data_IF_782561701715
#
_entry.id   IF_782561701715
#
_cell.length_a   1.000
_cell.length_b   1.000
_cell.length_c   1.000
_cell.angle_alpha   90.00
_cell.angle_beta   90.00
_cell.angle_gamma   90.00
#
_symmetry.space_group_name_H-M   'P 1'
#
loop_
_entity.id
_entity.type
_entity.pdbx_description
1 polymer ?
#
# COMPACT_ATOMS: atom_id res chain seq x y z
N UNK A 1 -0.33 61.30 -22.78
CA UNK A 1 1.10 61.75 -22.93
C UNK A 1 0.95 61.69 -21.12
N UNK A 2 2.47 60.87 -20.81
CA UNK A 2 3.64 60.81 -19.68
C UNK A 2 2.59 59.44 -18.79
N UNK A 3 3.50 58.86 -17.67
CA UNK A 3 3.50 57.94 -17.30
C UNK A 3 4.90 58.11 -16.04
N UNK A 4 5.10 56.85 -15.31
CA UNK A 4 3.97 55.70 -14.70
C UNK A 4 3.92 55.35 -13.08
N UNK A 5 3.27 54.46 -12.37
CA UNK A 5 4.30 53.60 -11.17
C UNK A 5 2.90 52.23 -11.10
N UNK A 6 4.02 51.40 -10.42
CA UNK A 6 3.91 49.67 -9.91
C UNK A 6 3.21 49.80 -8.98
N UNK A 7 2.49 48.41 -8.95
CA UNK A 7 2.65 47.52 -7.76
C UNK A 7 1.08 46.55 -7.31
N UNK A 8 1.55 45.49 -7.28
CA UNK A 8 0.28 44.54 -6.68
C UNK A 8 0.14 43.87 -7.16
N UNK A 9 -0.54 42.51 -8.19
CA UNK A 9 -0.65 41.36 -7.47
C UNK A 9 -1.59 40.96 -6.04
N UNK A 10 -2.10 39.41 -6.19
CA UNK A 10 -3.25 39.23 -5.54
C UNK A 10 -4.88 39.48 -5.74
N UNK A 11 -5.48 38.52 -5.68
CA UNK A 11 -6.92 38.81 -5.28
C UNK A 11 -8.13 38.76 -6.02
N UNK A 12 -8.47 37.87 -6.82
CA UNK A 12 -9.81 37.17 -7.57
C UNK A 12 -9.41 35.38 -7.38
N UNK A 13 -10.34 34.70 -6.28
CA UNK A 13 -10.84 33.89 -6.16
C UNK A 13 -12.34 34.34 -6.54
N UNK A 14 -12.80 33.03 -7.14
CA UNK A 14 -14.38 33.31 -7.45
C UNK A 14 -15.21 32.65 -6.56
N UNK A 15 -16.15 34.01 -6.26
CA UNK A 15 -17.12 33.93 -5.14
C UNK A 15 -17.89 32.77 -5.62
N UNK A 16 -18.18 32.40 -6.78
CA UNK A 16 -19.57 31.18 -7.33
C UNK A 16 -18.72 29.49 -6.12
N UNK A 17 -17.29 29.66 -6.16
CA UNK A 17 -16.64 28.29 -5.95
C UNK A 17 -16.67 28.59 -4.43
N UNK A 18 -16.53 29.68 -3.58
CA UNK A 18 -17.11 30.01 -2.07
C UNK A 18 -18.43 29.09 -1.83
N UNK A 19 -18.99 29.87 -2.91
CA UNK A 19 -20.56 29.16 -2.26
C UNK A 19 -21.05 28.07 -2.42
N UNK A 20 -20.49 27.23 -3.41
CA UNK A 20 -20.64 25.93 -3.67
C UNK A 20 -19.83 25.07 -2.53
N UNK A 21 -18.79 25.84 -2.14
CA UNK A 21 -17.97 24.73 -0.71
C UNK A 21 -19.40 24.88 0.37
N UNK A 22 -20.04 26.43 0.34
CA UNK A 22 -20.58 26.61 1.57
C UNK A 22 -22.08 25.65 1.40
N UNK A 23 -22.56 25.66 0.52
CA UNK A 23 -23.99 24.59 0.36
C UNK A 23 -23.79 23.36 0.63
N UNK A 24 -22.05 22.90 0.28
CA UNK A 24 -22.29 21.17 0.40
C UNK A 24 -22.21 20.92 1.99
N UNK A 25 -21.97 21.88 2.87
CA UNK A 25 -21.77 21.61 4.45
C UNK A 25 -22.68 21.06 4.89
N UNK A 26 -24.33 21.70 4.28
CA UNK A 26 -25.60 21.60 5.16
C UNK A 26 -26.61 20.46 4.37
N UNK A 27 -26.49 19.36 4.16
CA UNK A 27 -26.93 17.63 4.27
C UNK A 27 -26.63 16.57 4.96
N UNK A 28 -27.40 16.00 5.63
CA UNK A 28 -27.11 14.56 5.91
C UNK A 28 -26.56 14.34 7.37
N UNK A 29 -27.22 13.93 8.50
CA UNK A 29 -26.97 13.04 9.51
C UNK A 29 -26.48 11.88 9.18
N UNK A 30 -25.10 11.72 9.00
CA UNK A 30 -24.31 10.59 8.82
C UNK A 30 -24.98 9.22 10.10
N UNK A 31 -25.59 8.20 9.43
CA UNK A 31 -25.67 7.29 10.07
C UNK A 31 -24.20 6.64 10.45
N UNK A 32 -24.20 5.94 11.46
CA UNK A 32 -23.06 5.13 12.41
C UNK A 32 -22.58 3.84 11.89
N UNK A 33 -23.76 3.41 10.54
CA UNK A 33 -22.89 2.46 10.01
C UNK A 33 -23.37 2.28 8.73
N UNK A 34 -22.28 3.41 7.70
CA UNK A 34 -21.92 3.06 6.63
C UNK A 34 -20.67 2.29 6.17
N UNK A 35 -20.92 0.87 6.03
CA UNK A 35 -20.01 -0.06 5.68
C UNK A 35 -19.27 0.34 4.44
N UNK A 36 -18.27 1.68 4.51
CA UNK A 36 -17.04 1.23 3.59
C UNK A 36 -16.82 0.05 3.06
N UNK A 37 -16.70 -0.63 1.76
CA UNK A 37 -16.12 -1.84 1.56
C UNK A 37 -14.63 -1.25 1.78
N UNK A 38 -14.12 -1.58 2.35
CA UNK A 38 -12.46 -1.03 2.58
C UNK A 38 -11.43 -1.51 2.15
N UNK A 39 -11.67 -0.92 0.35
CA UNK A 39 -10.76 -1.09 -0.43
C UNK A 39 -8.99 -0.56 0.25
N UNK A 40 -7.98 -1.63 -0.39
CA UNK A 40 -6.73 -1.35 0.30
C UNK A 40 -6.35 -0.02 0.16
N UNK A 41 -6.24 0.81 0.85
CA UNK A 41 -5.69 1.83 1.15
C UNK A 41 -4.17 1.39 2.43
N UNK A 42 -2.87 1.19 1.26
CA UNK A 42 -1.68 0.53 1.75
C UNK A 42 -1.02 1.81 2.15
N UNK A 43 -1.28 2.29 2.95
CA UNK A 43 -0.46 3.85 3.63
C UNK A 43 1.01 3.85 3.31
N UNK A 44 1.22 3.88 1.73
CA UNK A 44 2.90 3.71 2.14
C UNK A 44 3.25 5.38 1.86
N UNK A 45 3.89 6.24 2.11
CA UNK A 45 4.79 7.66 2.04
C UNK A 45 5.62 7.51 0.98
N UNK A 46 5.09 7.25 -0.20
CA UNK A 46 6.08 6.59 -1.49
C UNK A 46 7.32 8.64 -1.77
N UNK A 47 8.08 7.94 -1.75
CA UNK A 47 9.55 8.63 -2.29
C UNK A 47 9.85 8.37 -3.76
N UNK A 48 9.86 9.82 -4.31
CA UNK A 48 10.12 9.39 -5.36
C UNK A 48 11.40 9.04 -5.63
N UNK A 49 11.59 8.11 -7.16
CA UNK A 49 12.62 7.63 -7.98
C UNK A 49 13.51 8.99 -8.63
N UNK A 50 14.11 10.09 -7.22
CA UNK A 50 14.11 11.45 -7.58
C UNK A 50 15.56 11.57 -6.39
N UNK A 51 16.48 10.71 -6.45
CA UNK A 51 17.28 10.71 -5.53
C UNK A 51 17.02 10.04 -3.91
N UNK A 52 17.57 9.06 -3.45
CA UNK A 52 17.69 8.69 -2.31
C UNK A 52 18.54 7.37 -3.14
N UNK A 53 19.66 7.63 -3.69
CA UNK A 53 21.03 6.77 -4.04
C UNK A 53 21.65 8.03 -2.73
N UNK A 54 22.44 7.02 -2.08
CA UNK A 54 22.88 7.46 -0.82
C UNK A 54 24.48 8.43 -1.49
N UNK A 55 24.85 9.82 -0.36
CA UNK A 55 26.01 10.36 -0.80
C UNK A 55 27.71 9.39 -0.86
N UNK A 56 27.16 8.34 -0.41
CA UNK A 56 28.36 7.45 0.01
C UNK A 56 29.34 6.98 -0.68
N UNK A 57 28.89 6.88 -2.14
CA UNK A 57 30.17 6.59 -3.37
C UNK A 57 30.66 7.49 -3.89
N UNK A 58 30.52 9.25 -3.53
CA UNK A 58 31.55 10.17 -3.94
C UNK A 58 31.21 11.31 -3.34
N UNK A 59 32.78 11.06 -2.06
CA UNK A 59 32.67 12.06 -1.20
C UNK A 59 32.73 13.73 -1.72
N UNK A 60 32.06 14.66 -1.24
CA UNK A 60 31.77 16.23 -1.42
C UNK A 60 30.70 16.56 -1.35
N UNK A 61 30.62 18.04 -1.26
CA UNK A 61 29.73 18.91 -0.61
C UNK A 61 28.92 18.64 -2.24
N UNK A 62 27.46 19.07 -1.28
CA UNK A 62 26.44 19.26 -2.78
C UNK A 62 25.80 18.37 -2.26
N UNK A 63 24.11 19.01 -2.83
CA UNK A 63 23.35 19.95 -2.51
C UNK A 63 21.80 19.43 -3.12
N UNK A 64 20.80 20.34 -2.62
CA UNK A 64 19.58 20.50 -3.54
C UNK A 64 19.66 19.56 -5.14
N UNK A 65 18.49 19.34 -4.89
CA UNK A 65 18.91 18.63 -6.81
C UNK A 65 17.90 19.77 -7.83
N UNK A 66 18.81 20.79 -8.13
CA UNK A 66 18.47 21.83 -8.83
C UNK A 66 17.20 21.33 -10.17
N UNK A 67 17.35 20.04 -10.62
CA UNK A 67 16.57 19.59 -11.75
C UNK A 67 14.74 20.09 -11.53
N UNK A 68 14.08 19.85 -10.70
CA UNK A 68 12.60 19.90 -10.59
C UNK A 68 12.33 21.54 -9.72
N UNK A 69 10.83 22.41 -10.76
CA UNK A 69 10.78 23.00 -10.31
C UNK A 69 10.77 23.23 -8.55
N UNK A 70 9.79 22.67 -7.84
CA UNK A 70 9.34 22.49 -6.48
C UNK A 70 9.12 20.60 -5.95
N UNK A 71 8.86 20.40 -4.95
CA UNK A 71 8.79 19.24 -4.42
C UNK A 71 7.35 18.35 -4.70
N UNK A 72 8.18 17.35 -5.56
CA UNK A 72 6.73 15.80 -6.11
C UNK A 72 6.24 15.66 -4.66
N UNK A 73 4.90 15.61 -4.33
CA UNK A 73 4.09 15.00 -3.23
C UNK A 73 3.12 14.69 -4.20
N UNK A 74 2.87 12.79 -3.86
CA UNK A 74 2.02 12.05 -4.51
C UNK A 74 0.88 11.52 -3.66
N UNK A 75 -0.14 11.11 -4.21
CA UNK A 75 -1.14 10.48 -3.84
C UNK A 75 -1.46 8.76 -4.10
N UNK A 76 -2.46 8.25 -3.35
CA UNK A 76 -3.41 6.85 -3.65
C UNK A 76 -4.12 7.03 -4.65
N UNK A 77 -4.39 6.68 -5.47
CA UNK A 77 -6.31 6.28 -6.37
C UNK A 77 -6.53 5.36 -6.98
N UNK A 78 -7.42 4.52 -6.04
CA UNK A 78 -7.82 3.29 -6.64
C UNK A 78 -8.85 3.21 -8.04
N UNK A 79 -8.45 2.58 -9.33
CA UNK A 79 -9.53 2.60 -10.19
C UNK A 79 -10.14 1.58 -10.38
N UNK A 80 -11.70 1.28 -9.90
CA UNK A 80 -12.20 0.19 -10.61
C UNK A 80 -12.45 0.13 -11.57
N UNK A 81 -12.13 -1.06 -12.34
CA UNK A 81 -11.79 -1.29 -13.94
C UNK A 81 -13.17 -1.80 -14.25
N UNK A 82 -14.03 -1.27 -15.05
CA UNK A 82 -15.16 -1.90 -16.08
C UNK A 82 -15.21 -3.61 -15.96
N UNK A 83 -15.70 -4.47 -15.65
CA UNK A 83 -15.94 -6.02 -15.51
C UNK A 83 -15.37 -6.56 -16.88
N UNK A 84 -15.49 -6.10 -17.96
CA UNK A 84 -14.52 -6.97 -19.07
C UNK A 84 -13.41 -6.90 -18.71
N UNK A 85 -12.65 -6.13 -18.12
CA UNK A 85 -10.92 -6.05 -18.11
C UNK A 85 -10.57 -6.56 -16.63
N UNK A 86 -11.50 -6.82 -15.96
CA UNK A 86 -11.20 -7.42 -14.66
C UNK A 86 -10.85 -8.98 -14.77
N UNK A 87 -9.42 -9.62 -14.17
CA UNK A 87 -9.32 -10.67 -14.12
C UNK A 87 -10.43 -11.43 -13.10
N UNK A 88 -10.33 -12.81 -13.26
CA UNK A 88 -11.48 -13.57 -12.38
C UNK A 88 -11.13 -13.87 -11.33
N UNK A 89 -9.79 -13.22 -10.44
CA UNK A 89 -9.93 -13.03 -9.03
C UNK A 89 -10.47 -11.13 -8.57
N UNK A 90 -10.49 -10.63 -9.36
CA UNK A 90 -11.16 -8.79 -9.35
C UNK A 90 -12.45 -9.18 -9.75
N UNK A 91 -12.98 -10.05 -10.33
CA UNK A 91 -14.50 -10.23 -10.57
C UNK A 91 -14.96 -10.63 -9.59
N UNK A 92 -14.48 -11.66 -8.85
CA UNK A 92 -14.76 -12.82 -7.61
C UNK A 92 -14.38 -12.44 -6.50
N UNK A 93 -14.74 -11.19 -5.63
CA UNK A 93 -13.93 -11.41 -4.11
C UNK A 93 -15.00 -11.94 -2.85
N UNK A 94 -16.33 -11.76 -3.25
CA UNK A 94 -16.96 -12.36 -1.94
C UNK A 94 -17.22 -13.99 -1.27
N UNK A 95 -16.79 -14.33 -0.49
CA UNK A 95 -17.19 -15.48 -0.45
C UNK A 95 -17.73 -15.62 0.68
N UNK A 96 -19.05 -16.69 1.21
CA UNK A 96 -19.92 -16.96 2.42
C UNK A 96 -20.05 -18.33 2.36
N UNK A 97 -19.01 -19.10 3.56
CA UNK A 97 -18.92 -20.06 3.96
C UNK A 97 -18.91 -20.17 5.49
N UNK A 98 -19.77 -21.69 6.25
CA UNK A 98 -19.47 -21.36 7.16
C UNK A 98 -20.27 -20.43 8.42
N UNK A 99 -21.01 -19.60 8.22
CA UNK A 99 -21.52 -18.56 8.46
C UNK A 99 -20.79 -17.47 8.69
N UNK A 100 -19.29 -17.52 7.80
CA UNK A 100 -18.50 -16.11 7.97
C UNK A 100 -18.41 -15.63 6.71
N UNK A 101 -17.96 -14.63 6.80
CA UNK A 101 -18.00 -13.67 5.47
C UNK A 101 -16.01 -13.55 4.79
N UNK A 102 -16.01 -13.97 3.86
CA UNK A 102 -14.28 -13.87 3.33
C UNK A 102 -14.51 -13.09 2.23
N UNK A 103 -13.20 -11.85 2.17
CA UNK A 103 -13.00 -11.16 1.24
C UNK A 103 -11.43 -11.21 0.97
N UNK A 104 -11.70 -11.31 -0.83
CA UNK A 104 -10.27 -11.53 -1.43
C UNK A 104 -9.90 -10.35 -1.99
N UNK A 105 -8.32 -10.24 -1.42
CA UNK A 105 -7.79 -8.82 -1.80
C UNK A 105 -6.87 -8.86 -2.54
N UNK A 106 -7.09 -10.00 -4.04
CA UNK A 106 -6.29 -10.15 -5.16
C UNK A 106 -4.60 -10.40 -4.61
N UNK A 107 -4.21 -11.21 -3.52
CA UNK A 107 -2.82 -11.61 -2.63
C UNK A 107 -3.09 -13.06 -2.99
N UNK A 108 -2.10 -13.97 -3.88
CA UNK A 108 -1.93 -15.22 -4.43
C UNK A 108 -1.18 -15.59 -3.27
N UNK A 109 -1.35 -16.92 -3.06
CA UNK A 109 -0.34 -17.61 -2.36
C UNK A 109 -0.05 -18.94 -3.32
N UNK A 110 1.49 -19.65 -2.85
CA UNK A 110 1.73 -20.58 -3.32
C UNK A 110 1.00 -22.03 -2.74
N UNK A 111 1.08 -22.67 -3.83
CA UNK A 111 0.81 -24.12 -3.50
C UNK A 111 1.25 -24.65 -2.57
N UNK A 112 2.68 -24.86 -1.75
CA UNK A 112 3.33 -25.09 -1.13
C UNK A 112 2.48 -24.74 0.59
N UNK A 113 1.61 -23.42 0.53
CA UNK A 113 1.24 -22.76 1.73
C UNK A 113 -0.37 -23.29 1.81
N UNK A 114 -0.99 -23.98 0.61
CA UNK A 114 -2.37 -24.71 0.65
C UNK A 114 -2.43 -25.84 1.39
N UNK A 115 -3.62 -26.36 1.66
CA UNK A 115 -3.68 -27.71 2.50
C UNK A 115 -5.00 -28.48 1.90
N UNK A 116 -5.81 -28.81 2.53
CA UNK A 116 -7.01 -29.65 2.23
C UNK A 116 -7.92 -28.77 1.36
N UNK A 117 -8.89 -29.61 0.49
CA UNK A 117 -9.87 -28.60 -0.21
C UNK A 117 -11.01 -28.96 0.75
N UNK A 118 -11.90 -27.76 0.90
CA UNK A 118 -12.91 -27.45 1.90
C UNK A 118 -14.35 -28.37 1.08
N UNK A 119 -14.46 -27.72 -0.64
CA UNK A 119 -15.16 -28.06 -1.33
C UNK A 119 -15.58 -26.82 -2.73
N UNK A 120 -16.09 -27.01 -3.51
CA UNK A 120 -16.66 -25.73 -4.12
C UNK A 120 -17.98 -25.15 -3.47
N UNK A 121 -17.69 -23.77 -3.88
CA UNK A 121 -18.63 -22.37 -3.16
C UNK A 121 -18.97 -21.35 -4.17
N UNK A 122 -19.68 -20.67 -3.97
CA UNK A 122 -20.55 -19.75 -4.99
C UNK A 122 -19.03 -18.22 -4.11
N UNK A 123 -18.36 -18.73 -4.98
CA UNK A 123 -17.75 -16.67 -5.08
C UNK A 123 -19.03 -15.36 -5.98
N UNK A 124 -18.72 -14.40 -5.36
CA UNK A 124 -19.65 -13.03 -5.77
C UNK A 124 -19.01 -12.05 -6.00
N UNK A 125 -19.20 -11.52 -7.33
CA UNK A 125 -18.83 -10.74 -7.57
C UNK A 125 -19.72 -9.65 -8.08
N UNK A 126 -19.26 -8.36 -8.15
CA UNK A 126 -20.49 -6.79 -8.44
C UNK A 126 -19.16 -5.94 -9.60
N UNK A 127 -20.43 -5.75 -10.64
CA UNK A 127 -19.92 -4.68 -11.52
C UNK A 127 -20.40 -3.10 -11.07
N UNK A 128 -19.29 -3.35 -10.33
CA UNK A 128 -20.10 -1.56 -9.69
C UNK A 128 -19.92 -0.24 -10.59
N UNK A 129 -19.32 -0.25 -11.90
CA UNK A 129 -19.80 0.44 -13.37
C UNK A 129 -21.45 0.63 -13.44
N UNK A 130 -21.69 -0.85 -13.63
CA UNK A 130 -22.48 -0.78 -14.70
C UNK A 130 -23.71 -1.19 -13.42
N UNK A 131 -24.15 -0.07 -12.17
CA UNK A 131 -25.21 0.02 -11.67
C UNK A 131 -25.17 -1.38 -10.33
N UNK A 132 -24.02 -1.88 -10.05
CA UNK A 132 -23.71 -3.08 -9.24
C UNK A 132 -24.12 -4.32 -9.45
N UNK A 133 -24.20 -4.66 -10.53
CA UNK A 133 -24.93 -5.58 -11.02
C UNK A 133 -24.26 -7.19 -10.61
N UNK A 134 -25.09 -7.69 -9.50
CA UNK A 134 -24.18 -9.27 -9.03
C UNK A 134 -24.18 -10.06 -9.99
N UNK A 135 -22.85 -10.89 -9.87
CA UNK A 135 -22.46 -12.07 -10.28
C UNK A 135 -22.01 -13.08 -9.75
N UNK A 136 -21.70 -14.54 -10.10
CA UNK A 136 -21.90 -15.64 -9.40
C UNK A 136 -20.82 -16.69 -9.75
N UNK A 137 -19.95 -17.16 -9.24
CA UNK A 137 -19.33 -18.06 -10.10
C UNK A 137 -18.52 -19.14 -8.80
N UNK A 138 -18.67 -20.84 -9.33
CA UNK A 138 -18.01 -21.97 -8.29
C UNK A 138 -16.53 -22.07 -8.62
N UNK A 139 -16.10 -21.98 -7.07
CA UNK A 139 -14.77 -22.24 -7.18
C UNK A 139 -14.36 -23.32 -6.46
N UNK A 140 -13.26 -23.78 -5.96
CA UNK A 140 -12.73 -24.82 -5.26
C UNK A 140 -12.01 -23.65 -4.46
N UNK A 141 -12.25 -24.30 -3.05
CA UNK A 141 -11.81 -23.45 -1.65
C UNK A 141 -11.46 -24.36 -0.95
N UNK A 142 -10.45 -24.02 -0.39
CA UNK A 142 -9.01 -24.55 0.07
C UNK A 142 -9.00 -24.31 1.59
N UNK A 143 -8.64 -24.66 2.61
CA UNK A 143 -7.86 -24.19 3.91
C UNK A 143 -6.28 -24.05 3.45
N UNK A 144 -5.87 -23.24 4.33
CA UNK A 144 -5.08 -23.14 4.69
C UNK A 144 -3.48 -23.42 5.36
N UNK A 145 -2.03 -23.80 5.81
CA UNK A 145 -1.18 -24.61 5.95
C UNK A 145 -1.01 -23.11 7.61
N UNK A 146 -0.78 -23.79 8.51
CA UNK A 146 -0.39 -23.04 9.71
C UNK A 146 -1.75 -21.64 10.19
N UNK A 147 -2.58 -21.74 9.48
CA UNK A 147 -3.54 -20.19 9.66
C UNK A 147 -5.14 -21.19 9.78
N UNK A 148 -6.14 -21.06 10.50
CA UNK A 148 -6.96 -21.45 10.75
C UNK A 148 -8.01 -20.89 9.87
N UNK A 149 -8.91 -21.97 9.25
CA UNK A 149 -10.30 -21.52 8.68
C UNK A 149 -10.87 -20.70 9.38
N UNK A 150 -11.01 -20.35 10.27
CA UNK A 150 -11.74 -19.05 10.97
C UNK A 150 -11.21 -17.79 10.55
N UNK A 151 -10.09 -17.56 9.93
CA UNK A 151 -9.37 -16.47 9.63
C UNK A 151 -9.24 -16.47 8.23
N UNK A 152 -9.52 -17.37 7.90
CA UNK A 152 -8.18 -17.60 6.11
C UNK A 152 -8.81 -18.79 5.47
N UNK A 153 -8.80 -18.44 3.88
CA UNK A 153 -9.18 -20.05 3.25
C UNK A 153 -8.31 -19.67 2.04
N UNK A 154 -8.09 -20.59 0.91
CA UNK A 154 -7.44 -19.72 -0.23
C UNK A 154 -8.75 -20.34 -0.94
N UNK A 155 -8.89 -19.62 -2.20
CA UNK A 155 -9.99 -19.94 -3.58
C UNK A 155 -9.25 -19.95 -4.81
N UNK A 156 -9.19 -21.43 -5.33
CA UNK A 156 -8.44 -21.52 -6.50
C UNK A 156 -8.93 -21.02 -8.02
N UNK A 157 -8.68 -19.71 -8.41
CA UNK A 157 -9.11 -19.51 -9.48
C UNK A 157 -7.99 -19.44 -10.85
N UNK A 158 -8.32 -19.65 -12.06
CA UNK A 158 -7.21 -19.44 -13.29
C UNK A 158 -6.30 -20.67 -13.29
N UNK A 159 -6.07 -21.47 -12.07
CA UNK A 159 -4.84 -22.46 -11.87
C UNK A 159 -3.83 -21.85 -10.53
N UNK A 160 -4.36 -20.60 -10.12
CA UNK A 160 -3.61 -20.19 -9.50
C UNK A 160 -4.74 -19.97 -7.44
N UNK A 161 -4.00 -19.86 -6.41
CA UNK A 161 -4.97 -19.46 -5.49
C UNK A 161 -4.52 -18.29 -4.68
N UNK A 162 -6.24 -17.51 -4.14
CA UNK A 162 -6.09 -16.26 -4.17
C UNK A 162 -6.09 -16.57 -2.56
N UNK A 163 -5.73 -15.57 -1.18
CA UNK A 163 -6.04 -15.64 -0.26
C UNK A 163 -7.16 -15.03 0.03
N UNK A 164 -8.42 -15.31 0.78
CA UNK A 164 -9.42 -14.82 0.93
C UNK A 164 -9.70 -14.83 3.15
N UNK A 165 -9.46 -13.80 3.14
CA UNK A 165 -9.69 -12.91 4.24
C UNK A 165 -10.86 -12.66 5.53
N UNK A 166 -11.10 -13.04 6.45
CA UNK A 166 -12.29 -12.92 7.32
C UNK A 166 -12.40 -11.69 7.67
N UNK A 167 -13.33 -11.24 7.48
CA UNK A 167 -13.59 -9.43 6.85
C UNK A 167 -14.52 -9.21 8.01
N UNK A 168 -14.60 -10.13 9.47
CA UNK A 168 -15.04 -9.48 10.98
C UNK A 168 -13.93 -8.90 11.80
N UNK A 169 -14.52 -7.76 12.15
CA UNK A 169 -13.64 -7.46 13.09
C UNK A 169 -13.87 -8.22 14.70
N UNK A 170 -13.06 -9.10 14.80
CA UNK A 170 -12.99 -9.94 16.06
C UNK A 170 -11.63 -10.17 16.17
N UNK A 171 -10.73 -8.95 16.88
CA UNK A 171 -9.66 -9.43 17.80
C UNK A 171 -9.55 -10.50 18.90
N UNK A 172 -8.53 -11.75 18.60
CA UNK A 172 -8.58 -12.21 19.85
C UNK A 172 -8.28 -11.44 21.45
N UNK A 173 -8.68 -12.03 22.80
CA UNK A 173 -8.67 -11.51 23.81
C UNK A 173 -6.85 -11.18 24.42
N UNK A 174 -6.50 -12.18 23.88
CA UNK A 174 -4.82 -12.62 24.25
C UNK A 174 -4.07 -12.37 23.28
N UNK A 175 -2.39 -12.05 23.03
CA UNK A 175 -2.11 -12.48 21.94
C UNK A 175 -1.32 -13.58 22.24
N UNK A 176 -1.43 -14.95 23.12
CA UNK A 176 -1.65 -16.48 23.07
C UNK A 176 -2.77 -16.54 21.96
N UNK A 177 -3.76 -16.14 22.02
CA UNK A 177 -5.47 -16.30 21.09
C UNK A 177 -4.80 -16.08 20.08
N UNK A 178 -4.09 -15.65 19.57
CA UNK A 178 -3.93 -14.73 18.31
C UNK A 178 -2.68 -16.00 17.79
N UNK A 179 -1.90 -16.57 18.44
CA UNK A 179 -0.92 -17.76 18.06
C UNK A 179 -1.88 -18.79 17.97
N UNK A 180 -2.62 -19.15 18.85
CA UNK A 180 -3.65 -20.58 18.15
C UNK A 180 -4.62 -20.09 17.26
N UNK A 181 -4.48 -19.07 16.70
CA UNK A 181 -5.18 -18.97 15.08
C UNK A 181 -4.22 -18.96 14.06
N UNK A 182 -2.71 -19.16 14.20
CA UNK A 182 -1.84 -19.21 13.45
C UNK A 182 -0.56 -19.30 13.62
N UNK A 183 0.39 -19.92 13.71
CA UNK A 183 1.32 -19.83 13.54
C UNK A 183 2.43 -18.79 13.15
N UNK A 184 2.29 -17.52 14.04
CA UNK A 184 2.64 -16.69 13.29
C UNK A 184 4.42 -16.44 13.03
N UNK A 185 5.37 -17.17 14.00
CA UNK A 185 6.85 -17.49 13.50
C UNK A 185 7.63 -18.55 12.31
N UNK A 186 5.59 -19.14 11.14
CA UNK A 186 6.05 -19.93 10.36
C UNK A 186 5.75 -18.60 9.14
N UNK A 187 4.36 -18.25 9.53
CA UNK A 187 3.67 -17.72 8.68
C UNK A 187 4.06 -16.15 8.50
N UNK A 188 4.90 -15.44 9.21
CA UNK A 188 5.83 -14.20 9.30
C UNK A 188 6.89 -14.25 9.18
N UNK A 189 8.06 -13.73 8.31
CA UNK A 189 9.51 -13.40 8.13
C UNK A 189 9.77 -12.02 8.67
N UNK A 190 10.46 -11.81 10.22
CA UNK A 190 10.85 -10.45 10.42
C UNK A 190 12.30 -10.05 9.83
N UNK A 191 12.39 -10.25 8.57
CA UNK A 191 13.59 -9.38 7.60
C UNK A 191 14.33 -7.91 7.87
N UNK A 192 13.57 -7.28 7.87
CA UNK A 192 13.72 -5.82 8.24
C UNK A 192 12.88 -5.04 9.14
N UNK A 193 13.32 -3.66 9.79
CA UNK A 193 13.17 -3.00 10.59
C UNK A 193 13.45 -1.38 10.55
N UNK A 194 12.47 -0.57 10.62
CA UNK A 194 12.88 1.30 11.04
C UNK A 194 12.45 1.62 12.39
N UNK A 195 13.17 2.59 12.79
CA UNK A 195 13.33 3.21 14.16
C UNK A 195 12.44 4.41 13.84
N UNK A 196 11.05 4.39 14.75
CA UNK A 196 10.04 5.53 14.68
C UNK A 196 9.52 5.86 13.35
N UNK A 197 9.51 5.08 12.43
CA UNK A 197 8.69 4.46 11.56
C UNK A 197 9.53 4.57 10.10
N UNK A 198 9.02 4.37 8.45
CA UNK A 198 9.46 3.55 7.89
C UNK A 198 9.79 4.94 6.52
N UNK A 199 9.72 5.79 6.90
CA UNK A 199 10.05 6.67 5.86
C UNK A 199 12.10 6.59 5.24
N UNK A 200 12.18 7.74 4.49
CA UNK A 200 13.88 7.29 3.79
C UNK A 200 14.47 8.24 4.41
N UNK A 201 14.15 9.25 5.53
CA UNK A 201 15.40 9.72 6.38
C UNK A 201 15.19 9.33 8.12
N UNK A 202 14.61 7.70 7.85
CA UNK A 202 14.50 7.09 9.31
C UNK A 202 16.19 5.84 9.33
N UNK A 203 16.31 5.03 10.42
CA UNK A 203 16.96 4.48 10.60
C UNK A 203 16.75 2.98 10.10
N UNK A 204 17.31 2.48 8.94
CA UNK A 204 16.77 1.37 8.63
C UNK A 204 17.42 -0.25 8.75
N UNK A 205 17.28 -1.22 9.22
CA UNK A 205 18.15 -2.29 9.27
C UNK A 205 17.47 -3.31 8.74
N UNK A 206 18.52 -4.19 8.43
CA UNK A 206 17.97 -5.95 8.27
C UNK A 206 18.68 -6.72 9.51
N UNK A 207 17.38 -7.72 9.85
CA UNK A 207 17.86 -8.17 11.47
C UNK A 207 18.25 -9.82 10.79
N UNK A 208 19.14 -10.20 11.69
CA UNK A 208 19.98 -11.36 11.09
C UNK A 208 19.25 -12.78 11.02
N UNK A 209 18.35 -12.73 12.30
CA UNK A 209 17.35 -14.06 12.74
C UNK A 209 16.34 -13.30 13.43
N UNK A 210 15.31 -13.67 13.46
CA UNK A 210 14.11 -13.37 14.42
C UNK A 210 13.11 -14.63 15.03
N UNK A 211 13.72 -15.39 15.44
CA UNK A 211 13.97 -16.69 16.41
C UNK A 211 14.00 -16.27 17.60
N UNK A 212 14.72 -15.27 18.22
CA UNK A 212 13.91 -14.58 19.58
C UNK A 212 12.95 -13.75 19.61
N UNK A 213 12.86 -13.02 18.85
CA UNK A 213 11.80 -11.95 18.78
C UNK A 213 10.21 -13.16 18.45
N UNK A 214 10.21 -13.63 18.28
CA UNK A 214 9.02 -14.84 18.12
C UNK A 214 9.29 -15.42 19.83
N UNK A 215 10.34 -15.96 20.19
CA UNK A 215 10.37 -16.69 21.76
C UNK A 215 10.17 -15.65 22.74
N UNK A 216 10.20 -14.56 22.64
CA UNK A 216 9.54 -13.16 23.50
C UNK A 216 8.22 -12.88 23.25
N UNK A 217 7.97 -13.04 21.92
CA UNK A 217 6.28 -12.56 21.52
C UNK A 217 5.24 -13.69 22.51
N UNK A 218 5.95 -15.34 22.13
CA UNK A 218 5.39 -16.25 22.24
C UNK A 218 5.26 -16.63 24.12
N UNK A 219 6.39 -15.67 24.60
CA UNK A 219 6.36 -15.47 25.96
C UNK A 219 5.53 -14.62 25.98
N UNK A 220 4.44 -14.07 25.48
CA UNK A 220 3.91 -12.77 26.21
C UNK A 220 2.22 -13.57 25.80
N UNK A 221 1.77 -14.75 26.01
CA UNK A 221 0.89 -15.47 25.27
C UNK A 221 -0.78 -14.69 26.39
N UNK A 222 -0.35 -14.10 27.63
CA UNK A 222 -1.07 -13.60 28.19
C UNK A 222 -1.60 -11.89 27.99
N UNK A 223 -0.72 -11.24 27.11
CA UNK A 223 -1.20 -10.01 26.63
C UNK A 223 -2.17 -9.67 26.41
N UNK A 224 -2.67 -9.06 27.06
CA UNK A 224 -4.39 -8.71 26.73
C UNK A 224 -4.38 -7.64 25.42
N UNK A 225 -5.46 -7.70 24.66
CA UNK A 225 -5.72 -7.32 23.82
C UNK A 225 -6.23 -5.74 23.98
N UNK A 226 -5.88 -4.93 23.65
CA UNK A 226 -6.56 -3.18 24.01
C UNK A 226 -7.36 -2.33 22.94
N UNK A 227 -8.55 -2.54 23.55
CA UNK A 227 -9.17 -1.90 22.52
C UNK A 227 -9.16 -0.28 22.57
N UNK A 228 -8.28 0.41 22.25
CA UNK A 228 -8.27 2.29 22.12
C UNK A 228 -7.69 2.90 20.82
N UNK A 229 -9.34 3.48 20.28
CA UNK A 229 -8.98 4.05 19.49
C UNK A 229 -8.39 5.15 19.00
N UNK A 230 -7.82 5.68 20.54
CA UNK A 230 -7.07 6.67 20.25
C UNK A 230 -5.61 6.37 20.71
N UNK A 231 -5.58 5.27 20.52
CA UNK A 231 -3.90 5.09 20.56
C UNK A 231 -3.14 5.47 19.13
N UNK A 232 -1.98 5.82 19.24
CA UNK A 232 -1.31 6.10 17.82
C UNK A 232 0.39 6.14 18.26
N UNK A 233 0.89 5.27 17.24
CA UNK A 233 2.33 4.78 17.18
C UNK A 233 3.37 5.68 17.51
N UNK A 234 2.99 6.58 16.56
CA UNK A 234 3.73 7.85 16.47
C UNK A 234 3.93 9.23 18.13
N UNK A 235 2.85 9.06 18.90
CA UNK A 235 3.19 9.47 20.01
C UNK A 235 3.90 8.84 20.73
N UNK A 236 5.21 7.90 20.39
CA UNK A 236 6.22 7.20 20.95
C UNK A 236 6.96 6.94 20.55
N UNK A 237 8.07 5.79 21.04
CA UNK A 237 9.17 5.84 20.40
C UNK A 237 8.71 4.09 20.04
N UNK A 238 9.29 3.58 18.85
CA UNK A 238 8.58 2.39 18.54
C UNK A 238 9.49 1.89 17.74
N UNK A 239 9.74 0.57 17.31
CA UNK A 239 10.40 -0.28 15.94
C UNK A 239 9.08 -0.86 15.44
N UNK A 240 9.33 -0.49 13.48
CA UNK A 240 8.58 -0.78 12.91
C UNK A 240 9.36 -1.69 11.92
N UNK A 241 8.88 -2.80 12.37
CA UNK A 241 8.64 -4.58 11.77
C UNK A 241 8.30 -4.11 10.20
N UNK A 242 9.01 -4.57 9.49
CA UNK A 242 7.86 -5.04 7.76
C UNK A 242 7.79 -6.14 7.99
N UNK A 243 6.76 -6.86 7.69
CA UNK A 243 5.83 -7.92 7.18
C UNK A 243 5.56 -8.58 6.11
N UNK A 244 5.64 -9.78 6.01
CA UNK A 244 5.79 -9.73 4.47
C UNK A 244 5.35 -11.74 4.41
N UNK A 245 4.04 -11.91 4.09
CA UNK A 245 3.64 -13.42 4.46
C UNK A 245 2.43 -13.87 3.03
N UNK A 246 2.74 -14.83 2.26
CA UNK A 246 1.88 -15.41 1.59
C UNK A 246 0.99 -15.87 2.08
N UNK A 247 0.92 -16.77 3.27
CA UNK A 247 -0.46 -17.04 3.82
C UNK A 247 -1.27 -16.19 4.34
N UNK A 248 -1.08 -15.47 5.09
CA UNK A 248 -1.59 -14.18 5.60
C UNK A 248 -2.11 -13.03 4.07
N UNK A 249 -1.58 -13.04 3.26
CA UNK A 249 -1.86 -12.18 2.00
C UNK A 249 -1.77 -10.86 2.57
N UNK A 250 -0.16 -10.55 3.17
CA UNK A 250 0.26 -9.59 3.19
C UNK A 250 1.89 -9.08 2.38
N UNK A 251 1.31 -7.66 2.08
CA UNK A 251 3.11 -7.76 1.19
C UNK A 251 3.43 -6.46 2.38
N UNK A 252 4.82 -6.22 2.21
CA UNK A 252 5.37 -5.67 3.14
C UNK A 252 3.87 -4.67 4.15
N UNK A 253 3.52 -5.60 4.83
CA UNK A 253 2.66 -4.72 6.29
C UNK A 253 3.99 -4.26 7.64
N UNK A 254 2.79 -3.39 8.12
CA UNK A 254 3.52 -3.20 9.27
C UNK A 254 3.56 -3.66 10.79
N UNK A 255 4.49 -4.34 11.45
CA UNK A 255 4.52 -4.20 12.41
C UNK A 255 5.00 -3.67 13.92
N UNK A 256 4.37 -2.63 14.21
CA UNK A 256 5.15 -1.84 15.34
C UNK A 256 5.51 -2.66 17.04
N UNK A 257 6.50 -2.31 17.73
CA UNK A 257 7.10 -2.90 19.04
C UNK A 257 7.19 -1.32 19.54
N UNK A 258 6.57 -0.96 20.77
CA UNK A 258 6.77 0.18 21.01
C UNK A 258 7.71 -0.29 22.47
N UNK A 259 8.48 1.21 22.95
CA UNK A 259 9.29 1.63 23.93
C UNK A 259 8.48 1.05 25.53
N UNK A 260 7.05 1.76 25.23
CA UNK A 260 5.97 1.75 26.27
C UNK A 260 5.16 -0.14 26.42
N UNK A 261 5.71 -0.52 25.96
CA UNK A 261 5.67 -1.99 26.06
C UNK A 261 4.22 -2.30 25.00
N UNK A 262 3.94 -1.77 24.03
CA UNK A 262 2.71 -2.30 23.26
C UNK A 262 3.40 -3.16 21.90
N UNK A 263 2.74 -4.15 21.53
CA UNK A 263 2.73 -4.93 20.15
C UNK A 263 1.75 -4.56 19.64
N UNK A 264 1.56 -3.85 18.49
CA UNK A 264 0.42 -3.34 17.05
C UNK A 264 1.09 -4.27 15.60
N UNK A 265 0.16 -4.41 15.20
CA UNK A 265 0.29 -5.10 13.95
C UNK A 265 -1.34 -4.51 13.17
N UNK A 266 -1.44 -4.19 11.54
CA UNK A 266 -2.62 -4.08 10.77
C UNK A 266 -2.55 -5.52 9.83
N UNK A 267 -1.93 -6.77 10.04
CA UNK A 267 -1.52 -7.97 9.28
C UNK A 267 -2.94 -8.08 8.78
N UNK A 268 -3.87 -8.06 9.76
CA UNK A 268 -5.32 -8.94 9.82
C UNK A 268 -6.41 -8.21 9.34
N UNK A 269 -6.24 -7.29 8.04
CA UNK A 269 -7.25 -5.67 7.55
C UNK A 269 -7.44 -4.58 8.58
N UNK A 270 -7.42 -5.44 9.91
CA UNK A 270 -7.51 -4.24 10.99
C UNK A 270 -6.33 -4.16 12.04
N UNK A 271 -6.40 -3.17 12.20
CA UNK A 271 -5.49 -2.67 13.84
C UNK A 271 -5.71 -3.87 15.36
N UNK A 272 -4.89 -4.75 15.57
CA UNK A 272 -4.69 -5.38 16.47
C UNK A 272 -3.60 -4.78 17.46
N UNK A 273 -4.15 -4.61 18.54
CA UNK A 273 -3.20 -4.08 19.75
C UNK A 273 -2.94 -4.81 21.22
N UNK A 274 -1.70 -5.05 21.15
CA UNK A 274 -1.39 -6.02 22.59
C UNK A 274 -0.82 -5.34 23.40
N UNK A 275 -0.53 -5.21 24.54
CA UNK A 275 0.18 -4.55 25.76
C UNK A 275 1.21 -6.22 26.29
N UNK A 276 2.51 -5.62 25.56
CA UNK A 276 3.04 -7.33 25.90
C UNK A 276 4.05 -6.67 27.12
N UNK A 277 4.01 -5.17 27.53
CA UNK A 277 4.90 -4.89 28.10
C UNK A 277 6.00 -4.63 28.35
N UNK A 278 6.46 -3.67 29.12
CA UNK A 278 7.85 -2.94 28.86
C UNK A 278 9.02 -4.10 28.73
N UNK A 279 9.28 -5.11 29.74
CA UNK A 279 10.23 -6.22 29.87
C UNK A 279 10.46 -6.99 28.22
N UNK A 280 8.91 -7.14 27.87
CA UNK A 280 9.72 -7.90 26.57
C UNK A 280 9.61 -6.92 25.48
N UNK A 281 8.85 -6.01 25.49
CA UNK A 281 9.45 -4.64 24.23
C UNK A 281 10.81 -4.48 24.26
N UNK A 282 11.26 -4.31 25.41
CA UNK A 282 13.03 -4.39 26.09
C UNK A 282 13.68 -5.03 25.57
N UNK A 283 13.46 -6.31 25.20
CA UNK A 283 14.37 -7.88 25.12
C UNK A 283 14.32 -7.99 23.62
N UNK A 284 12.73 -7.53 22.86
CA UNK A 284 13.11 -7.14 21.45
C UNK A 284 13.61 -5.99 20.55
N UNK A 285 13.55 -5.25 21.74
CA UNK A 285 14.31 -3.92 20.94
C UNK A 285 15.45 -3.84 21.05
N UNK A 286 16.16 -4.14 22.04
CA UNK A 286 17.70 -4.66 22.26
C UNK A 286 18.06 -5.54 21.73
N UNK A 287 17.28 -6.95 21.30
CA UNK A 287 18.12 -8.01 20.70
C UNK A 287 18.53 -7.43 18.77
N UNK A 288 16.97 -6.93 18.28
CA UNK A 288 17.01 -6.02 17.17
C UNK A 288 18.29 -5.62 16.82
N UNK A 289 18.02 -4.31 17.86
CA UNK A 289 19.82 -3.55 18.00
C UNK A 289 21.18 -4.16 17.75
N UNK A 290 21.22 -5.36 18.51
CA UNK A 290 22.24 -6.15 19.07
C UNK A 290 22.83 -7.19 17.56
N UNK A 291 21.73 -7.77 17.12
CA UNK A 291 21.56 -8.83 16.38
C UNK A 291 21.30 -8.03 14.59
N UNK A 292 21.19 -6.74 14.35
CA UNK A 292 20.84 -5.92 13.07
C UNK A 292 22.28 -5.68 12.38
N UNK A 293 21.99 -5.18 11.10
CA UNK A 293 22.96 -4.62 10.34
C UNK A 293 22.60 -3.52 9.90
N UNK A 294 22.50 -1.98 9.64
CA UNK A 294 22.27 -0.83 9.07
C UNK A 294 22.04 -1.08 7.26
N UNK A 295 20.52 -0.59 7.34
CA UNK A 295 20.63 -0.83 5.64
C UNK A 295 19.83 0.30 4.63
N UNK A 296 19.76 0.69 3.80
CA UNK A 296 19.41 1.84 2.88
C UNK A 296 17.71 1.80 3.10
N UNK A 297 17.24 2.85 2.87
CA UNK A 297 15.72 2.65 2.65
C UNK A 297 15.42 2.06 1.21
N UNK A 298 14.75 0.89 1.22
CA UNK A 298 14.25 0.34 0.20
C UNK A 298 12.34 0.96 0.24
N UNK A 299 12.44 1.36 -0.95
CA UNK A 299 10.84 2.17 -1.03
C UNK A 299 9.79 0.93 -1.21
N UNK A 300 8.98 0.72 -0.72
CA UNK A 300 7.43 -0.19 -1.16
C UNK A 300 7.18 0.04 -2.74
N UNK A 301 7.51 0.93 -3.07
CA UNK A 301 6.78 1.26 -4.38
C UNK A 301 7.64 2.55 -4.68
N UNK A 302 7.91 2.49 -6.00
CA UNK A 302 8.87 4.02 -7.01
C UNK A 302 7.50 4.39 -7.76
N UNK A 303 7.47 5.40 -7.87
CA UNK A 303 6.59 6.52 -8.62
C UNK A 303 7.63 7.83 -9.43
N UNK A 304 6.92 7.26 -10.47
CA UNK A 304 7.47 8.58 -11.87
C UNK A 304 5.81 9.44 -12.56
N UNK A 305 6.64 11.03 -12.64
CA UNK A 305 5.59 11.39 -13.07
C UNK A 305 5.33 12.39 -14.27
N UNK A 306 4.86 12.64 -15.47
CA UNK A 306 4.89 13.49 -16.42
C UNK A 306 3.68 13.03 -17.31
N UNK A 307 3.88 13.63 -18.46
CA UNK A 307 3.06 13.54 -19.50
C UNK A 307 3.06 12.56 -20.66
N UNK A 308 1.88 11.79 -20.71
CA UNK A 308 1.71 10.86 -21.33
C UNK A 308 2.22 11.36 -23.45
N UNK A 309 3.38 11.06 -24.04
CA UNK A 309 3.70 11.15 -25.21
C UNK A 309 3.39 10.25 -26.61
N UNK A 310 2.87 8.73 -26.08
CA UNK A 310 3.06 7.91 -27.09
C UNK A 310 1.79 6.94 -26.26
N UNK A 311 0.98 6.11 -26.81
CA UNK A 311 0.62 4.90 -26.54
C UNK A 311 0.70 4.02 -27.15
N UNK A 312 1.02 3.22 -27.28
CA UNK A 312 0.85 1.54 -28.65
C UNK A 312 0.63 0.28 -27.89
N UNK A 313 0.26 -0.81 -28.18
CA UNK A 313 -0.05 -2.30 -27.85
C UNK A 313 1.26 -2.36 -27.33
N UNK A 314 2.56 -2.09 -27.36
CA UNK A 314 3.56 -2.18 -26.33
C UNK A 314 4.42 -1.88 -25.27
N UNK A 315 3.88 -0.34 -25.44
CA UNK A 315 4.68 0.31 -24.40
C UNK A 315 3.85 1.74 -24.57
N UNK A 316 3.72 2.87 -23.46
CA UNK A 316 3.24 4.30 -23.24
C UNK A 316 5.29 4.81 -23.24
N UNK A 317 4.99 6.32 -23.28
CA UNK A 317 6.02 7.04 -23.38
C UNK A 317 5.72 7.88 -22.53
N UNK A 318 6.17 8.41 -21.70
CA UNK A 318 6.31 9.24 -20.21
C UNK A 318 7.17 10.40 -20.67
N UNK A 319 6.88 11.57 -20.47
CA UNK A 319 8.07 12.75 -20.72
C UNK A 319 7.72 13.75 -19.03
N UNK A 320 8.85 13.49 -18.16
CA UNK A 320 8.82 14.19 -17.19
C UNK A 320 9.12 16.14 -17.44
N UNK A 321 9.39 16.47 -18.88
CA UNK A 321 9.99 17.66 -18.95
C UNK A 321 9.06 18.70 -17.89
N UNK A 322 7.86 18.73 -17.88
CA UNK A 322 6.68 19.69 -17.13
C UNK A 322 7.37 19.63 -15.89
N UNK A 323 7.44 19.04 -15.02
CA UNK A 323 8.08 19.43 -13.76
C UNK A 323 9.72 19.52 -13.72
N UNK A 324 10.31 19.92 -15.02
CA UNK A 324 11.57 20.43 -14.71
C UNK A 324 11.89 21.62 -14.56
N UNK A 325 13.06 22.05 -13.97
CA UNK A 325 13.14 23.43 -13.58
C UNK A 325 13.74 24.04 -15.09
N UNK A 326 13.83 23.33 -15.83
CA UNK A 326 14.99 23.64 -17.44
C UNK A 326 13.93 22.73 -18.09
N UNK A 327 13.45 23.01 -19.03
CA UNK A 327 12.71 21.70 -20.00
C UNK A 327 13.52 20.70 -20.32
N UNK A 328 14.62 21.19 -20.80
CA UNK A 328 15.86 20.00 -21.99
C UNK A 328 16.32 19.22 -20.81
N UNK A 329 16.32 19.12 -19.86
CA UNK A 329 16.62 18.52 -18.23
C UNK A 329 15.39 17.31 -18.39
N UNK A 330 14.39 17.02 -19.14
CA UNK A 330 13.56 16.33 -18.66
C UNK A 330 14.24 14.73 -19.63
N UNK A 331 13.32 13.55 -19.09
CA UNK A 331 13.68 12.29 -19.03
C UNK A 331 11.91 11.79 -19.88
N UNK A 332 12.47 10.83 -20.82
CA UNK A 332 11.44 10.14 -21.65
C UNK A 332 11.57 8.90 -21.03
N UNK A 333 10.24 8.19 -20.27
CA UNK A 333 10.75 7.37 -19.70
C UNK A 333 9.52 6.05 -20.36
N UNK A 334 10.34 5.02 -20.92
CA UNK A 334 9.35 4.06 -21.36
C UNK A 334 9.11 2.88 -20.69
N UNK A 335 7.43 2.77 -20.40
CA UNK A 335 6.85 1.98 -19.63
C UNK A 335 6.60 1.08 -20.49
N UNK A 336 6.46 0.01 -20.21
CA UNK A 336 6.13 -1.83 -20.82
C UNK A 336 4.80 -2.41 -20.79
N UNK A 337 3.94 -2.68 -21.67
CA UNK A 337 2.57 -3.29 -21.29
C UNK A 337 2.58 -4.79 -21.38
N UNK A 338 3.58 -4.88 -20.35
CA UNK A 338 4.42 -6.38 -20.43
C UNK A 338 3.32 -6.87 -19.16
N UNK A 339 2.60 -6.37 -18.00
CA UNK A 339 2.08 -6.69 -17.04
C UNK A 339 0.73 -5.92 -17.52
N UNK A 340 -0.34 -6.81 -16.87
CA UNK A 340 -2.01 -6.98 -17.43
C UNK A 340 -2.59 -5.88 -16.52
N UNK A 341 -2.14 -5.11 -14.85
CA UNK A 341 -2.57 -4.24 -14.57
C UNK A 341 -2.21 -2.58 -15.44
N UNK A 342 -1.06 -2.56 -15.70
CA UNK A 342 -0.58 -1.72 -17.00
C UNK A 342 -1.22 -1.44 -18.28
N UNK A 343 -1.83 -2.86 -19.12
CA UNK A 343 -1.85 -2.81 -20.51
C UNK A 343 -2.95 -2.12 -20.40
N UNK A 344 -4.14 -3.09 -19.43
CA UNK A 344 -5.59 -2.33 -18.96
C UNK A 344 -5.95 -0.87 -19.04
N UNK A 345 -4.52 -0.33 -19.08
CA UNK A 345 -4.82 1.43 -18.77
C UNK A 345 -5.27 1.93 -20.44
N UNK A 346 -4.33 1.25 -21.25
CA UNK A 346 -4.07 1.51 -22.79
C UNK A 346 -5.48 0.66 -23.40
N UNK A 347 -6.01 -0.23 -23.26
CA UNK A 347 -6.65 -0.77 -23.73
C UNK A 347 -8.14 -0.40 -23.40
N UNK A 348 -8.61 0.24 -22.08
CA UNK A 348 -9.37 0.90 -21.54
C UNK A 348 -9.55 1.70 -22.24
N UNK A 349 -8.55 3.04 -22.29
CA UNK A 349 -8.81 4.73 -22.65
C UNK A 349 -8.77 5.24 -21.15
N UNK A 350 -8.41 4.65 -20.54
CA UNK A 350 -8.72 5.34 -18.89
C UNK A 350 -7.34 6.19 -19.10
N UNK A 351 -6.37 6.00 -19.56
CA UNK A 351 -5.35 7.18 -19.75
C UNK A 351 -5.15 7.62 -21.20
N UNK A 352 -4.66 8.65 -21.53
CA UNK A 352 -4.74 9.43 -22.80
C UNK A 352 -2.93 10.02 -23.70
N UNK A 353 -2.72 9.87 -24.39
CA UNK A 353 -1.66 10.79 -25.14
C UNK A 353 -2.24 12.47 -24.56
N UNK A 354 -1.24 13.49 -24.19
CA UNK A 354 -1.49 14.14 -23.68
C UNK A 354 -2.05 14.74 -21.98
N UNK A 355 -2.40 13.73 -21.81
CA UNK A 355 -3.05 13.84 -20.02
C UNK A 355 -1.47 13.81 -19.38
N UNK A 356 -1.69 14.51 -17.95
CA UNK A 356 0.14 14.15 -17.12
C UNK A 356 -0.61 12.99 -15.99
N UNK A 357 0.06 11.84 -15.61
CA UNK A 357 -0.09 10.64 -14.94
C UNK A 357 1.21 10.56 -14.07
N UNK A 358 0.93 10.04 -13.42
CA UNK A 358 1.63 9.34 -12.40
C UNK A 358 1.47 7.65 -12.55
N UNK A 359 2.74 7.21 -12.53
CA UNK A 359 2.90 5.86 -12.87
C UNK A 359 4.05 5.57 -11.95
N UNK A 360 2.81 3.94 -10.77
CA UNK A 360 3.55 3.44 -10.14
C UNK A 360 4.30 1.73 -10.31
N UNK A 361 5.51 1.70 -10.29
CA UNK A 361 6.44 0.78 -10.49
C UNK A 361 7.11 -0.33 -9.11
N UNK A 362 8.04 -1.51 -9.14
CA UNK A 362 9.01 -1.95 -8.31
C UNK A 362 10.31 -2.50 -8.83
N UNK A 363 11.10 -1.92 -7.96
CA UNK A 363 12.54 -2.47 -8.61
C UNK A 363 12.96 -0.73 -9.51
N UNK A 364 14.42 -1.21 -9.68
CA UNK A 364 14.90 0.33 -10.07
C UNK A 364 14.38 0.40 -11.71
N UNK A 365 15.17 1.35 -12.56
CA UNK A 365 14.80 1.71 -13.75
C UNK A 365 16.44 1.94 -14.10
N UNK A 366 16.31 1.14 -15.14
CA UNK A 366 17.83 1.01 -16.20
C UNK A 366 18.59 2.19 -16.57
N UNK A 367 19.35 2.45 -17.38
CA UNK A 367 20.42 3.33 -17.97
C UNK A 367 19.18 3.90 -19.21
N UNK A 368 18.34 3.05 -19.67
CA UNK A 368 17.46 3.58 -20.84
C UNK A 368 16.47 3.93 -20.87
N UNK A 369 15.91 4.42 -19.57
CA UNK A 369 14.75 4.76 -18.64
C UNK A 369 13.61 3.96 -19.32
N UNK A 370 13.59 2.33 -18.70
CA UNK A 370 12.88 1.61 -19.47
C UNK A 370 12.24 0.98 -18.21
N UNK A 371 11.15 0.77 -17.78
CA UNK A 371 10.00 -0.14 -16.59
C UNK A 371 9.42 -0.98 -17.28
N UNK A 372 9.66 -2.10 -16.99
CA UNK A 372 9.10 -3.48 -17.18
C UNK A 372 8.26 -3.81 -15.84
N UNK A 373 8.10 -2.98 -14.97
CA UNK A 373 7.66 -3.05 -13.77
C UNK A 373 6.56 -2.57 -13.04
N UNK A 374 5.55 -1.72 -14.04
CA UNK A 374 4.91 -0.40 -14.34
C UNK A 374 3.18 -1.57 -13.49
N UNK A 375 2.91 -1.03 -12.17
CA UNK A 375 1.98 -1.98 -11.64
C UNK A 375 0.62 -0.96 -11.63
N UNK A 376 0.29 0.16 -11.68
CA UNK A 376 -0.40 1.75 -11.66
C UNK A 376 0.07 2.79 -12.74
N UNK A 377 -1.07 3.16 -13.50
CA UNK A 377 -1.23 4.81 -13.37
C UNK A 377 -2.45 5.58 -12.68
N UNK A 378 -2.14 6.61 -12.63
CA UNK A 378 -3.50 7.21 -12.07
C UNK A 378 -2.87 8.82 -12.72
N UNK A 379 -4.47 9.58 -12.84
CA UNK A 379 -4.32 11.09 -13.33
C UNK A 379 -3.83 12.09 -12.43
N UNK A 380 -3.10 12.85 -12.75
CA UNK A 380 -2.37 14.13 -11.85
C UNK A 380 -3.12 15.21 -12.22
N UNK A 381 -3.23 15.98 -11.61
CA UNK A 381 -3.18 17.80 -12.04
C UNK A 381 -1.95 18.25 -10.82
N UNK A 382 -0.99 19.34 -12.27
CA UNK A 382 0.11 20.22 -11.88
C UNK A 382 -0.60 21.33 -11.40
N UNK A 383 -0.31 21.23 -10.07
CA UNK A 383 -1.08 23.03 -9.79
C UNK A 383 0.40 23.68 -8.59
N UNK A 384 0.95 25.05 -9.09
CA UNK A 384 1.68 25.57 -8.01
C UNK A 384 3.10 24.96 -8.00
N UNK A 385 3.36 23.94 -8.48
CA UNK A 385 4.56 23.28 -7.78
C UNK A 385 4.04 21.68 -7.69
N UNK A 386 2.95 21.53 -6.71
CA UNK A 386 2.79 20.25 -6.45
C UNK A 386 1.80 19.37 -7.44
N UNK A 387 2.34 18.05 -7.22
CA UNK A 387 1.33 17.26 -8.13
C UNK A 387 0.13 16.72 -7.49
N UNK A 388 -1.36 16.65 -7.74
CA UNK A 388 -2.31 16.67 -6.69
C UNK A 388 -3.00 15.49 -7.67
N UNK A 389 -3.21 14.04 -6.99
CA UNK A 389 -3.94 13.23 -7.41
C UNK A 389 -5.90 13.49 -6.80
N UNK A 390 -6.26 13.30 -8.20
CA UNK A 390 -8.16 13.50 -7.77
C UNK A 390 -8.10 12.41 -7.04
N UNK A 391 -9.51 13.02 -5.73
CA UNK A 391 -10.19 11.56 -5.00
C UNK A 391 -11.26 10.70 -6.12
#
# INVERSE_FOLDING_TARGET
MKIPRTANAVGHIDDDLITAAAESKTKAKRSPWLKWGSIAACFALLVIAGTAILPSLFGGDGGTTDKYKDFIQTGESAIIWPWKYQTVYEKYTELKYDGIEYLGRGREVSASHVGEIIGNHTVVGYDEINSGKKYTEEFEVYKLKDAAQSQFVAVKMEGKYYVFKNDKYAPPSTLGELFDLMDLSKVIELNTFSENGDGPNKNHFVLNNDDYVWEVLAGCENAPFVEDEKWVAHDREYYSFTITSETLGVYKGAMYVTVDGYLWTNAFNYQYLFNIGEDAASKIIKYAKENSTEAEYEPYQNTIVGKITEITDEYILLDDSILCANPDDGITYKILLNDLRISRYAESGAIRVGENVQITYEGEIDESNTIDSAISASDVVISGGDVLIPE
#
